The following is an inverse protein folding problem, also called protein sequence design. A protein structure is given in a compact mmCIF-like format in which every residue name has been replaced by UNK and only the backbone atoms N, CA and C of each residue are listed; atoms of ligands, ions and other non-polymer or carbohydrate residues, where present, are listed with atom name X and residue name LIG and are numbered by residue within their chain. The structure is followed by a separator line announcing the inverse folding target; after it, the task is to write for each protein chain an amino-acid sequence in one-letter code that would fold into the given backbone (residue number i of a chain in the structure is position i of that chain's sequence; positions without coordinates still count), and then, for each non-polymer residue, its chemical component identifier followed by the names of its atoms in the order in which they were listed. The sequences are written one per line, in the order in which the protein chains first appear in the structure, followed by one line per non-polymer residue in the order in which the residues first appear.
data_IF_330645144579
#
_entry.id   IF_330645144579
#
_cell.length_a   1.000
_cell.length_b   1.000
_cell.length_c   1.000
_cell.angle_alpha   90.00
_cell.angle_beta   90.00
_cell.angle_gamma   90.00
#
_symmetry.space_group_name_H-M   'P 1'
#
loop_
_entity.id
_entity.type
_entity.pdbx_description
1 polymer ?
#
# COMPACT_ATOMS: atom_id res chain seq x y z
N UNK A 1 17.80 -28.06 -15.22
CA UNK A 1 17.37 -26.92 -14.63
C UNK A 1 18.27 -26.74 -12.98
N UNK A 2 18.48 -25.84 -13.51
CA UNK A 2 19.19 -25.17 -11.58
C UNK A 2 18.54 -25.10 -10.78
N UNK A 3 18.23 -25.73 -9.43
CA UNK A 3 17.72 -25.69 -8.47
C UNK A 3 17.77 -23.76 -7.89
N UNK A 4 16.99 -23.23 -8.03
CA UNK A 4 16.76 -22.10 -7.21
C UNK A 4 17.18 -22.16 -5.95
N UNK A 5 18.43 -21.66 -5.70
CA UNK A 5 18.81 -21.26 -4.22
C UNK A 5 18.67 -20.48 -3.65
N UNK A 6 17.62 -19.67 -3.03
CA UNK A 6 17.60 -18.79 -2.32
C UNK A 6 18.54 -18.34 -0.76
N UNK A 7 18.63 -16.89 -0.65
CA UNK A 7 19.76 -16.48 0.31
C UNK A 7 19.18 -17.37 1.12
N UNK A 8 20.17 -17.45 2.15
CA UNK A 8 19.80 -18.42 3.65
C UNK A 8 18.86 -17.33 4.34
N UNK A 9 18.90 -16.28 4.46
CA UNK A 9 17.98 -14.90 5.14
C UNK A 9 16.97 -15.18 5.14
N UNK A 10 16.32 -15.60 3.68
CA UNK A 10 14.76 -15.77 3.51
C UNK A 10 14.13 -16.65 4.37
N UNK A 11 14.91 -17.74 5.18
CA UNK A 11 13.67 -19.01 5.64
C UNK A 11 13.80 -18.77 7.00
N UNK A 12 13.88 -17.25 7.28
CA UNK A 12 13.33 -16.43 8.53
C UNK A 12 12.46 -15.64 8.15
N UNK A 13 11.49 -15.44 7.21
CA UNK A 13 10.65 -14.61 7.01
C UNK A 13 9.74 -15.58 7.00
N UNK A 14 8.26 -15.79 8.08
CA UNK A 14 7.37 -16.68 7.41
C UNK A 14 5.89 -15.82 7.17
N UNK A 15 5.26 -16.64 6.28
CA UNK A 15 4.10 -16.19 5.85
C UNK A 15 3.45 -15.10 6.58
N UNK A 16 2.82 -13.77 6.26
CA UNK A 16 1.73 -12.93 6.91
C UNK A 16 0.57 -13.71 7.21
N UNK A 17 0.35 -13.94 9.00
CA UNK A 17 -0.85 -14.13 9.19
C UNK A 17 -2.00 -13.66 9.07
N UNK A 18 -2.24 -12.19 8.99
CA UNK A 18 -2.64 -11.16 8.41
C UNK A 18 -3.16 -11.63 7.09
N UNK A 19 -2.24 -12.12 6.36
CA UNK A 19 -3.04 -11.96 4.52
C UNK A 19 -3.08 -13.00 4.57
N UNK A 20 -2.80 -14.57 4.95
CA UNK A 20 -3.49 -15.43 5.62
C UNK A 20 -5.11 -15.38 5.68
N UNK A 21 -5.15 -14.71 6.69
CA UNK A 21 -6.47 -14.36 7.01
C UNK A 21 -7.71 -13.91 5.77
N UNK A 22 -6.97 -12.38 5.57
CA UNK A 22 -7.44 -12.12 4.88
C UNK A 22 -7.97 -12.81 3.60
N UNK A 23 -7.29 -13.16 2.76
CA UNK A 23 -7.44 -14.14 1.65
C UNK A 23 -8.76 -15.28 2.30
N UNK A 24 -8.06 -16.07 2.91
CA UNK A 24 -9.39 -16.92 3.45
C UNK A 24 -11.17 -16.23 3.56
N UNK A 25 -10.46 -14.79 4.42
CA UNK A 25 -12.41 -14.05 4.60
C UNK A 25 -12.64 -13.38 3.08
N UNK A 26 -11.77 -13.75 2.39
CA UNK A 26 -12.29 -13.28 0.90
C UNK A 26 -12.90 -14.38 0.25
N UNK A 27 -12.56 -15.84 0.18
CA UNK A 27 -12.73 -16.95 -0.76
C UNK A 27 -13.73 -17.29 -0.06
N UNK A 28 -14.11 -16.84 1.59
CA UNK A 28 -15.24 -17.47 2.30
C UNK A 28 -16.59 -16.76 2.00
N UNK A 29 -16.45 -15.33 1.43
CA UNK A 29 -17.15 -14.37 0.80
C UNK A 29 -17.36 -14.83 -0.52
N UNK A 30 -16.38 -15.02 -0.95
CA UNK A 30 -16.76 -14.96 -2.73
C UNK A 30 -17.30 -17.04 -2.71
N UNK A 31 -17.30 -17.50 -1.93
CA UNK A 31 -18.04 -19.14 -2.03
C UNK A 31 -19.61 -18.47 -1.26
N UNK A 32 -19.93 -17.44 -1.04
CA UNK A 32 -21.52 -16.70 -0.55
C UNK A 32 -21.71 -17.17 0.75
N UNK A 33 -21.24 -16.92 1.24
CA UNK A 33 -20.92 -17.41 3.26
C UNK A 33 -20.86 -15.56 3.26
N UNK A 34 -21.81 -15.58 4.55
CA UNK A 34 -22.05 -14.14 5.12
C UNK A 34 -20.89 -14.03 6.30
N UNK A 35 -20.12 -13.06 5.62
CA UNK A 35 -18.20 -12.97 6.54
C UNK A 35 -18.46 -11.76 6.82
N UNK A 36 -18.09 -11.32 8.23
CA UNK A 36 -17.99 -9.68 8.60
C UNK A 36 -16.04 -10.01 8.57
N UNK A 37 -15.43 -9.32 7.96
CA UNK A 37 -13.71 -9.21 7.69
C UNK A 37 -13.39 -8.34 9.21
N UNK A 38 -13.17 -8.57 10.36
CA UNK A 38 -11.99 -7.77 11.00
C UNK A 38 -10.66 -7.76 10.66
N UNK A 39 -10.31 -8.22 9.70
CA UNK A 39 -8.72 -8.81 9.27
C UNK A 39 -7.83 -7.77 8.94
N UNK A 40 -9.01 -6.30 8.31
CA UNK A 40 -8.20 -5.59 7.46
C UNK A 40 -7.58 -4.06 7.93
N UNK A 41 -6.78 -4.03 8.09
CA UNK A 41 -6.19 -2.35 8.50
C UNK A 41 -6.21 -1.18 7.90
N UNK A 42 -6.76 -1.34 6.65
CA UNK A 42 -7.19 0.00 5.67
C UNK A 42 -8.43 -0.08 5.61
N UNK A 43 -8.84 1.61 6.08
CA UNK A 43 -9.89 2.38 5.84
C UNK A 43 -11.08 1.32 4.33
N UNK A 44 -12.10 1.68 4.75
CA UNK A 44 -12.96 1.19 3.83
C UNK A 44 -13.51 2.16 2.25
N UNK A 45 -13.38 4.02 2.98
CA UNK A 45 -13.78 4.73 2.11
C UNK A 45 -12.82 5.20 1.35
N UNK A 46 -13.71 5.97 0.12
CA UNK A 46 -12.27 6.16 -1.09
C UNK A 46 -11.05 7.19 -0.94
N UNK A 47 -10.35 7.34 -1.16
CA UNK A 47 -9.46 8.48 -1.37
C UNK A 47 -10.33 9.50 -1.20
N UNK A 48 -9.82 10.60 -0.74
CA UNK A 48 -10.65 12.31 -0.70
C UNK A 48 -10.61 12.39 -2.41
N UNK A 49 -11.64 12.86 -3.45
CA UNK A 49 -11.49 13.95 -4.55
C UNK A 49 -10.02 14.57 -4.82
N UNK A 50 -9.95 15.91 -3.68
CA UNK A 50 -8.66 16.40 -4.44
C UNK A 50 -7.24 16.11 -4.47
N UNK A 51 -7.64 14.55 -3.47
CA UNK A 51 -6.09 14.16 -3.59
C UNK A 51 -5.89 13.33 -5.08
N UNK A 52 -6.85 12.52 -5.87
CA UNK A 52 -7.13 11.79 -6.39
C UNK A 52 -6.74 13.08 -7.85
N UNK A 53 -7.21 14.17 -7.73
CA UNK A 53 -7.53 15.61 -8.44
C UNK A 53 -5.69 16.00 -8.92
N UNK A 54 -5.31 16.27 -7.61
CA UNK A 54 -3.88 16.74 -7.29
C UNK A 54 -2.98 15.59 -8.38
N UNK A 55 -3.23 13.96 -8.02
CA UNK A 55 -2.07 13.27 -8.76
C UNK A 55 -2.57 13.06 -10.32
N UNK A 56 -3.74 13.78 -10.61
CA UNK A 56 -4.42 13.64 -11.97
C UNK A 56 -3.37 14.62 -12.74
N UNK A 57 -3.81 15.93 -11.83
CA UNK A 57 -2.76 16.93 -12.25
C UNK A 57 -1.42 17.10 -12.61
N UNK A 58 -0.67 16.32 -11.86
CA UNK A 58 0.53 15.65 -11.35
C UNK A 58 0.94 15.07 -13.18
N UNK A 59 0.27 14.07 -12.87
CA UNK A 59 0.36 13.81 -14.14
C UNK A 59 0.10 13.77 -15.80
N UNK A 60 -0.59 14.75 -15.53
CA UNK A 60 -0.92 15.66 -16.90
C UNK A 60 0.12 16.92 -17.04
N UNK A 61 0.75 17.09 -16.02
CA UNK A 61 2.14 18.26 -15.74
C UNK A 61 3.66 17.49 -15.81
N UNK A 62 3.21 16.06 -16.50
CA UNK A 62 5.26 15.23 -16.31
C UNK A 62 5.28 15.73 -15.25
N UNK A 63 5.23 15.49 -14.57
CA UNK A 63 5.87 15.43 -13.23
C UNK A 63 5.79 13.38 -12.41
N UNK A 64 6.26 12.71 -13.92
CA UNK A 64 6.74 11.23 -14.02
C UNK A 64 7.97 10.48 -14.04
N UNK A 65 8.98 11.75 -13.70
CA UNK A 65 10.35 11.19 -13.55
C UNK A 65 10.60 11.26 -11.98
N UNK A 66 11.88 10.49 -11.92
CA UNK A 66 12.50 10.12 -10.58
C UNK A 66 12.79 11.97 -9.90
N UNK A 67 12.10 11.12 -8.77
CA UNK A 67 12.18 12.28 -7.80
C UNK A 67 13.63 11.91 -7.08
N UNK A 68 13.98 12.88 -6.53
CA UNK A 68 15.40 12.95 -4.78
C UNK A 68 14.86 11.30 -4.34
N UNK A 69 15.73 10.73 -3.87
CA UNK A 69 15.94 9.76 -2.99
C UNK A 69 15.33 9.97 -1.91
N UNK A 70 15.59 11.25 -0.83
CA UNK A 70 14.11 11.95 -0.06
C UNK A 70 12.88 12.26 -0.33
N UNK A 71 12.63 12.10 -1.10
CA UNK A 71 11.20 12.79 -1.71
C UNK A 71 11.28 14.24 -2.35
N UNK A 72 10.24 14.40 -2.60
CA UNK A 72 10.56 16.15 -3.10
C UNK A 72 10.45 17.23 -2.26
N UNK A 73 10.88 18.51 -2.24
CA UNK A 73 11.08 19.25 -1.51
C UNK A 73 9.65 19.78 -1.15
N UNK A 74 8.53 19.94 -2.09
CA UNK A 74 7.18 20.34 -1.49
C UNK A 74 6.29 19.49 -0.49
N UNK A 75 6.75 18.05 -0.99
CA UNK A 75 6.14 16.92 0.23
C UNK A 75 6.47 17.31 1.75
N UNK A 76 8.05 17.21 1.45
CA UNK A 76 8.89 17.51 2.71
C UNK A 76 8.34 19.03 3.73
N UNK A 77 8.56 19.56 2.92
CA UNK A 77 7.88 21.24 3.62
C UNK A 77 6.31 21.23 4.35
N UNK A 78 5.31 20.47 3.11
CA UNK A 78 4.31 20.14 3.88
C UNK A 78 3.90 19.40 4.94
N UNK A 79 5.12 18.01 4.86
CA UNK A 79 5.11 17.68 6.39
C UNK A 79 5.59 18.22 7.67
N UNK A 80 6.70 18.91 7.04
CA UNK A 80 7.32 19.84 8.72
C UNK A 80 5.97 20.74 9.06
N UNK A 81 5.59 21.45 8.16
CA UNK A 81 4.48 22.44 8.35
C UNK A 81 3.35 21.32 9.30
N UNK A 82 3.06 20.76 8.75
CA UNK A 82 1.51 19.25 9.13
C UNK A 82 2.53 18.96 10.67
N UNK A 83 3.31 18.80 10.86
CA UNK A 83 3.95 18.46 12.23
C UNK A 83 4.17 19.91 13.60
N UNK A 84 4.72 21.04 12.94
CA UNK A 84 4.84 22.21 13.65
C UNK A 84 2.85 22.49 14.23
N UNK A 85 2.19 21.85 13.89
CA UNK A 85 0.81 22.80 13.98
C UNK A 85 0.27 21.22 14.88
#
# INVERSE_FOLDING_TARGET
MTDLEFAARMDRIETSPSAVMTQRAREMKEAGRDIISLSSGQPDFPTPDHVMDAAIRAMREGQTTYTPIAGTNALKDAIIAKFKR
#
